data_IF_864189494802
#
_entry.id   IF_864189494802
#
_cell.length_a   1.000
_cell.length_b   1.000
_cell.length_c   1.000
_cell.angle_alpha   90.00
_cell.angle_beta   90.00
_cell.angle_gamma   90.00
#
_symmetry.space_group_name_H-M   'P 1'
#
loop_
_entity.id
_entity.type
_entity.pdbx_description
1 polymer ?
#
# COMPACT_ATOMS: atom_id res chain seq x y z
N UNK A 1 -26.52 27.82 -12.83
CA UNK A 1 -26.51 26.02 -12.53
C UNK A 1 -25.62 25.49 -12.38
N UNK A 2 -24.23 25.53 -12.97
CA UNK A 2 -22.76 24.93 -12.62
C UNK A 2 -22.67 24.43 -11.08
N UNK A 3 -22.35 26.12 -10.66
CA UNK A 3 -21.89 26.60 -9.21
C UNK A 3 -23.28 25.92 -8.35
N UNK A 4 -24.70 25.44 -8.40
CA UNK A 4 -25.51 24.81 -7.85
C UNK A 4 -24.94 23.71 -7.98
N UNK A 5 -24.38 22.99 -9.11
CA UNK A 5 -24.12 21.49 -8.59
C UNK A 5 -22.60 21.06 -8.00
N UNK A 6 -21.98 22.07 -8.08
CA UNK A 6 -20.75 22.29 -7.56
C UNK A 6 -21.04 22.63 -5.79
N UNK A 7 -21.64 23.11 -5.22
CA UNK A 7 -22.15 23.54 -4.07
C UNK A 7 -23.04 22.39 -3.60
N UNK A 8 -23.67 21.92 -4.61
CA UNK A 8 -24.39 20.07 -3.54
C UNK A 8 -23.91 19.02 -3.53
N UNK A 9 -22.90 19.13 -4.67
CA UNK A 9 -21.37 17.94 -4.54
C UNK A 9 -20.19 17.95 -3.58
N UNK A 10 -20.17 19.20 -2.80
CA UNK A 10 -19.24 19.92 -1.66
C UNK A 10 -19.73 19.35 -0.40
N UNK A 11 -21.26 19.60 -0.34
CA UNK A 11 -22.14 19.37 0.94
C UNK A 11 -22.15 17.84 1.03
N UNK A 12 -22.32 16.98 0.05
CA UNK A 12 -22.25 15.41 -0.15
C UNK A 12 -21.13 14.89 0.48
N UNK A 13 -20.23 15.49 0.15
CA UNK A 13 -18.55 15.56 0.15
C UNK A 13 -18.81 15.19 2.10
N UNK A 14 -19.54 16.49 3.03
CA UNK A 14 -18.88 16.97 3.98
C UNK A 14 -20.13 15.66 4.61
N UNK A 15 -20.95 15.12 4.84
CA UNK A 15 -22.74 14.53 5.01
C UNK A 15 -21.94 13.34 4.94
N UNK A 16 -21.11 12.43 4.24
CA UNK A 16 -20.85 11.29 3.85
C UNK A 16 -20.34 10.52 5.30
N UNK A 17 -21.00 9.19 5.08
CA UNK A 17 -20.54 8.33 6.24
C UNK A 17 -18.67 8.42 6.23
N UNK A 18 -18.12 8.11 7.12
CA UNK A 18 -16.65 7.50 7.06
C UNK A 18 -16.70 5.91 6.55
N UNK A 19 -15.49 5.70 6.01
CA UNK A 19 -15.71 4.80 5.14
C UNK A 19 -15.18 3.68 6.42
N UNK A 20 -16.05 2.26 5.90
CA UNK A 20 -15.55 0.99 6.74
C UNK A 20 -15.41 -0.27 5.94
N UNK A 21 -14.59 -1.27 6.62
CA UNK A 21 -13.97 -2.60 6.20
C UNK A 21 -14.50 -3.06 7.09
N UNK A 22 -15.43 -4.64 6.81
CA UNK A 22 -15.72 -5.59 7.58
C UNK A 22 -14.84 -6.84 7.78
N UNK A 23 -14.20 -6.87 9.12
CA UNK A 23 -13.60 -8.33 9.06
C UNK A 23 -13.47 -9.16 10.08
N UNK A 24 -13.09 -10.21 10.12
CA UNK A 24 -13.22 -11.61 10.89
C UNK A 24 -11.78 -11.66 11.36
N UNK A 25 -10.99 -11.68 12.05
CA UNK A 25 -9.65 -11.84 12.75
C UNK A 25 -9.71 -13.45 13.93
N UNK A 26 -8.86 -14.19 13.42
CA UNK A 26 -8.70 -15.35 14.78
C UNK A 26 -7.22 -15.61 14.77
N UNK A 27 -7.29 -17.15 15.55
CA UNK A 27 -5.86 -17.52 15.27
C UNK A 27 -6.20 -19.29 15.56
N UNK A 28 -5.28 -19.47 14.42
CA UNK A 28 -5.47 -20.95 14.66
C UNK A 28 -3.96 -21.77 15.61
N UNK A 29 -4.27 -22.30 16.43
CA UNK A 29 -3.20 -22.19 17.38
C UNK A 29 -2.39 -23.98 16.45
N UNK A 30 -3.05 -24.58 16.37
CA UNK A 30 -2.77 -26.31 15.73
C UNK A 30 -1.66 -25.53 14.58
N UNK A 31 -2.46 -24.87 13.82
CA UNK A 31 -1.70 -24.44 12.54
C UNK A 31 -0.75 -23.40 12.22
N UNK A 32 -0.50 -22.84 13.86
CA UNK A 32 0.04 -21.54 13.66
C UNK A 32 0.19 -20.34 13.06
N UNK A 33 -1.50 -20.34 12.75
CA UNK A 33 -1.83 -19.04 11.68
C UNK A 33 -2.84 -18.13 12.56
N UNK A 34 -2.30 -16.69 12.05
CA UNK A 34 -3.73 -15.96 12.39
C UNK A 34 -4.60 -15.60 10.95
N UNK A 35 -5.35 -15.98 11.08
CA UNK A 35 -6.42 -15.95 9.89
C UNK A 35 -7.37 -14.63 10.13
N UNK A 36 -7.38 -13.93 8.68
CA UNK A 36 -7.68 -12.62 8.34
C UNK A 36 -8.84 -13.02 7.49
N UNK A 37 -10.36 -12.79 7.82
CA UNK A 37 -11.63 -12.60 6.56
C UNK A 37 -11.49 -10.77 6.15
N UNK A 38 -11.16 -11.22 4.98
CA UNK A 38 -11.82 -9.38 4.85
C UNK A 38 -13.27 -9.61 3.77
N UNK A 39 -14.18 -9.24 4.44
CA UNK A 39 -15.65 -9.50 3.84
C UNK A 39 -15.80 -8.73 2.24
N UNK A 40 -16.15 -7.13 2.96
CA UNK A 40 -16.52 -5.73 2.50
C UNK A 40 -15.59 -4.64 2.76
N UNK A 41 -15.56 -3.45 1.92
CA UNK A 41 -15.52 -2.51 2.41
C UNK A 41 -17.25 -1.95 2.23
N UNK A 42 -17.18 -0.40 2.65
CA UNK A 42 -18.63 0.27 2.46
C UNK A 42 -17.88 1.85 2.65
N UNK A 43 -18.85 2.34 2.09
CA UNK A 43 -18.83 4.45 2.15
C UNK A 43 -17.26 4.74 0.98
N UNK A 44 -16.83 3.92 0.45
CA UNK A 44 -15.37 4.16 0.21
C UNK A 44 -15.15 5.39 -0.76
N UNK A 45 -14.69 6.25 -0.91
CA UNK A 45 -14.54 7.65 -1.71
C UNK A 45 -14.44 7.14 -2.88
N UNK A 46 -15.13 7.72 -3.82
CA UNK A 46 -15.70 7.88 -5.28
C UNK A 46 -14.26 8.23 -5.77
N UNK A 47 -13.69 8.12 -6.77
CA UNK A 47 -12.39 7.76 -8.20
C UNK A 47 -12.33 9.69 -8.46
N UNK A 48 -11.36 10.25 -7.83
CA UNK A 48 -11.26 11.74 -9.34
C UNK A 48 -11.62 11.16 -10.35
N UNK A 49 -12.86 11.82 -11.31
CA UNK A 49 -13.39 12.40 -12.34
C UNK A 49 -12.40 12.37 -13.32
N UNK A 50 -11.58 13.56 -13.02
CA UNK A 50 -10.25 14.12 -13.88
C UNK A 50 -9.34 13.25 -14.13
N UNK A 51 -9.32 12.02 -13.58
CA UNK A 51 -8.21 11.29 -14.12
C UNK A 51 -9.22 10.26 -14.88
N UNK A 52 -10.41 10.10 -15.81
CA UNK A 52 -10.71 9.65 -16.77
C UNK A 52 -10.96 8.14 -16.67
N UNK A 53 -10.60 7.48 -15.29
CA UNK A 53 -10.90 6.17 -15.42
C UNK A 53 -12.58 5.55 -14.76
N UNK A 54 -13.36 6.34 -14.62
CA UNK A 54 -14.56 6.30 -14.25
C UNK A 54 -14.48 7.13 -12.93
N UNK A 55 -15.68 7.15 -12.00
CA UNK A 55 -15.94 7.59 -10.82
C UNK A 55 -15.94 6.70 -9.41
N UNK A 56 -15.86 5.36 -9.42
CA UNK A 56 -15.94 4.51 -8.20
C UNK A 56 -14.02 3.63 -8.60
N UNK A 57 -13.68 3.02 -7.26
CA UNK A 57 -12.20 3.04 -7.16
C UNK A 57 -12.62 1.48 -7.36
N UNK A 58 -11.44 0.97 -8.03
CA UNK A 58 -11.19 -0.62 -8.01
C UNK A 58 -10.15 -1.00 -7.02
N UNK A 59 -11.16 -1.23 -5.93
CA UNK A 59 -10.52 -1.28 -4.64
C UNK A 59 -9.34 -2.58 -3.93
N UNK A 60 -8.47 -2.74 -3.92
CA UNK A 60 -7.92 -3.87 -3.48
C UNK A 60 -6.67 -3.80 -1.48
N UNK A 61 -7.01 -4.96 -0.56
CA UNK A 61 -6.56 -4.36 0.41
C UNK A 61 -5.08 -4.83 0.60
N UNK A 62 -4.54 -4.40 1.31
CA UNK A 62 -2.69 -4.38 1.74
C UNK A 62 -2.75 -4.74 3.41
N UNK A 63 -2.76 -5.78 4.44
CA UNK A 63 -2.45 -6.23 5.35
C UNK A 63 -1.31 -6.92 5.68
N UNK A 64 -0.99 -6.21 6.93
CA UNK A 64 0.58 -5.79 7.58
C UNK A 64 0.42 -6.19 9.44
N UNK A 65 1.08 -7.10 9.39
CA UNK A 65 1.47 -7.29 11.12
C UNK A 65 2.47 -5.82 11.58
N UNK A 66 1.85 -5.48 12.83
CA UNK A 66 2.44 -4.42 13.47
C UNK A 66 3.09 -5.13 15.04
N UNK A 67 4.23 -4.95 15.75
CA UNK A 67 5.42 -4.31 14.64
C UNK A 67 5.55 -5.44 13.39
N UNK A 68 6.06 -4.76 12.38
CA UNK A 68 6.45 -6.38 10.94
C UNK A 68 7.16 -7.18 11.54
N UNK A 69 6.73 -8.57 11.13
CA UNK A 69 7.81 -9.66 11.19
C UNK A 69 8.63 -10.47 9.31
N UNK A 70 9.66 -10.26 9.66
CA UNK A 70 10.08 -10.81 8.56
C UNK A 70 9.57 -12.11 7.90
N UNK A 71 9.32 -13.15 8.65
CA UNK A 71 8.70 -14.08 8.20
C UNK A 71 6.85 -13.99 8.15
N UNK A 72 6.58 -12.62 8.01
CA UNK A 72 4.95 -12.32 8.02
C UNK A 72 4.68 -11.08 6.93
N UNK A 73 5.49 -11.25 5.78
CA UNK A 73 5.01 -10.31 4.98
C UNK A 73 3.70 -9.63 4.67
N UNK A 74 3.58 -8.48 4.17
CA UNK A 74 2.02 -8.26 4.01
C UNK A 74 1.32 -9.01 2.57
N UNK A 75 0.13 -9.11 3.14
CA UNK A 75 -0.82 -10.09 2.46
C UNK A 75 -2.10 -9.22 1.56
N UNK A 76 -1.88 -9.60 0.50
CA UNK A 76 -3.00 -8.11 -0.23
C UNK A 76 -4.04 -9.23 -0.59
N UNK A 77 -5.37 -9.00 -1.03
CA UNK A 77 -6.39 -9.41 -2.16
C UNK A 77 -6.07 -8.60 -3.46
N UNK A 78 -6.95 -9.58 -4.64
CA UNK A 78 -7.13 -9.07 -5.25
C UNK A 78 -8.12 -7.45 -5.90
N UNK A 79 -7.62 -7.07 -6.78
CA UNK A 79 -9.26 -5.86 -7.02
C UNK A 79 -10.06 -6.14 -6.94
N UNK A 80 -11.09 -5.69 -6.37
CA UNK A 80 -12.57 -6.22 -6.27
C UNK A 80 -13.06 -4.92 -7.65
N UNK A 81 -14.29 -5.53 -7.98
CA UNK A 81 -14.91 -4.79 -9.52
C UNK A 81 -15.46 -3.14 -9.05
N UNK A 82 -15.08 -2.33 -9.89
CA UNK A 82 -15.58 -0.86 -9.26
C UNK A 82 -16.70 -0.84 -8.87
N UNK A 83 -16.37 -0.09 -7.33
CA UNK A 83 -17.46 -0.24 -6.84
C UNK A 83 -17.06 1.10 -4.84
N UNK A 84 -17.84 1.63 -4.75
CA UNK A 84 -17.77 2.27 -3.81
C UNK A 84 -18.34 1.72 -2.50
N UNK A 85 -18.81 0.52 -2.53
CA UNK A 85 -18.87 -0.84 -1.24
C UNK A 85 -18.45 -2.10 -2.07
N UNK A 86 -17.32 -2.32 -1.96
CA UNK A 86 -16.37 -3.58 -2.95
C UNK A 86 -16.93 -4.82 -1.76
N UNK A 87 -17.05 -5.78 -2.51
CA UNK A 87 -17.37 -7.29 -1.65
C UNK A 87 -15.89 -8.56 -1.97
N UNK A 88 -15.69 -8.68 -1.47
CA UNK A 88 -14.07 -9.51 -1.39
C UNK A 88 -14.03 -11.34 -0.85
N UNK A 89 -14.45 -11.23 0.05
CA UNK A 89 -14.68 -12.70 1.41
C UNK A 89 -13.54 -13.23 1.11
N UNK A 90 -12.20 -12.38 0.85
CA UNK A 90 -11.26 -12.79 0.54
C UNK A 90 -10.35 -13.51 2.25
N UNK A 91 -9.94 -14.64 2.16
CA UNK A 91 -9.48 -15.29 3.48
C UNK A 91 -8.06 -15.35 3.44
N UNK A 92 -7.32 -14.32 4.37
CA UNK A 92 -5.94 -14.32 4.29
C UNK A 92 -5.38 -14.52 5.73
N UNK A 93 -4.40 -14.77 5.87
CA UNK A 93 -3.32 -14.95 6.73
C UNK A 93 -1.72 -15.37 6.80
N UNK A 94 -1.24 -14.82 7.99
CA UNK A 94 0.28 -15.20 8.49
C UNK A 94 0.51 -16.42 9.21
N UNK A 95 1.43 -16.90 8.52
CA UNK A 95 1.67 -18.71 9.48
C UNK A 95 3.08 -18.42 10.26
N UNK A 96 3.41 -19.32 10.88
CA UNK A 96 4.90 -19.51 11.79
C UNK A 96 4.67 -18.83 13.09
N UNK A 97 2.96 -18.00 13.74
CA UNK A 97 2.88 -17.26 14.45
C UNK A 97 3.37 -18.39 15.95
N UNK A 98 3.35 -17.74 16.75
CA UNK A 98 2.98 -18.77 18.65
C UNK A 98 1.97 -17.31 18.90
N UNK A 99 1.16 -17.52 19.86
CA UNK A 99 0.18 -16.40 21.17
C UNK A 99 1.21 -15.93 21.85
N UNK A 100 2.53 -16.17 22.39
CA UNK A 100 3.40 -15.16 22.89
C UNK A 100 3.84 -13.94 21.65
N UNK A 101 3.99 -14.39 20.13
CA UNK A 101 4.06 -13.44 19.25
C UNK A 101 3.20 -12.55 19.13
N UNK A 102 1.76 -12.95 19.54
CA UNK A 102 0.70 -11.88 18.85
C UNK A 102 0.27 -11.25 19.68
N UNK A 103 0.86 -11.33 21.22
CA UNK A 103 0.32 -10.64 22.30
C UNK A 103 0.86 -9.18 22.44
N UNK A 104 0.08 -8.10 22.15
CA UNK A 104 0.65 -7.17 22.01
C UNK A 104 0.60 -6.41 20.81
N UNK A 105 0.57 -6.92 19.75
CA UNK A 105 0.39 -6.63 18.37
C UNK A 105 -0.88 -6.09 17.69
N UNK A 106 -0.81 -5.35 16.76
CA UNK A 106 -1.74 -5.06 15.88
C UNK A 106 -1.57 -5.52 14.12
N UNK A 107 -3.19 -5.43 13.35
CA UNK A 107 -2.50 -5.58 11.99
C UNK A 107 -3.52 -4.17 12.05
N UNK A 108 -2.75 -3.76 10.68
CA UNK A 108 -2.91 -2.67 9.84
C UNK A 108 -3.10 -3.02 8.30
N UNK A 109 -4.56 -2.57 8.20
CA UNK A 109 -5.38 -2.92 7.24
C UNK A 109 -5.12 -1.21 6.14
N UNK A 110 -4.75 -1.45 4.97
CA UNK A 110 -4.72 -0.15 4.18
C UNK A 110 -5.59 -0.84 2.55
N UNK A 111 -6.62 0.29 2.22
CA UNK A 111 -7.35 0.18 1.31
C UNK A 111 -6.99 0.70 0.19
N UNK A 112 -6.76 0.36 -1.08
CA UNK A 112 -5.89 1.23 -2.24
C UNK A 112 -6.57 0.70 -3.52
N UNK A 113 -6.38 2.31 -4.65
CA UNK A 113 -7.59 2.22 -5.48
C UNK A 113 -6.31 1.70 -7.00
N UNK A 114 -6.69 0.22 -7.25
CA UNK A 114 -5.95 0.11 -8.66
C UNK A 114 -6.52 0.73 -9.78
N UNK A 115 -6.50 1.68 -9.77
CA UNK A 115 -6.08 2.47 -11.22
C UNK A 115 -5.51 2.48 -12.40
N UNK A 116 -5.91 1.75 -13.71
CA UNK A 116 -5.47 1.38 -14.55
C UNK A 116 -4.65 2.53 -15.53
N UNK A 117 -3.36 2.07 -15.49
CA UNK A 117 -2.16 2.85 -15.73
C UNK A 117 -1.80 4.25 -15.15
N UNK A 118 -2.07 4.01 -13.72
CA UNK A 118 -1.24 4.96 -12.57
C UNK A 118 -1.22 4.20 -11.88
N UNK A 119 0.12 4.58 -10.03
CA UNK A 119 0.46 4.24 -9.41
C UNK A 119 -1.01 3.81 -8.30
N UNK A 120 -0.99 2.89 -7.33
CA UNK A 120 -2.84 2.77 -6.70
C UNK A 120 -2.11 3.67 -5.68
N UNK A 121 -3.87 4.44 -5.54
CA UNK A 121 -3.72 5.21 -4.60
C UNK A 121 -4.50 5.02 -3.80
N UNK A 122 -3.90 5.37 -2.75
CA UNK A 122 -4.11 5.32 -1.02
C UNK A 122 -5.63 5.78 -0.50
N UNK A 123 -6.49 4.52 -0.37
CA UNK A 123 -8.12 5.39 0.07
C UNK A 123 -8.42 5.37 1.54
N UNK A 124 -7.77 4.30 2.17
CA UNK A 124 -8.01 4.66 3.59
C UNK A 124 -7.24 3.51 4.29
N UNK A 125 -6.75 3.44 5.75
CA UNK A 125 -6.22 2.86 6.28
C UNK A 125 -6.76 2.70 7.96
N UNK A 126 -6.65 1.74 8.30
CA UNK A 126 -7.27 1.38 9.96
C UNK A 126 -5.98 0.71 10.88
N UNK A 127 -5.51 0.77 12.02
CA UNK A 127 -4.81 -0.37 12.70
C UNK A 127 -6.17 -0.88 13.57
N UNK A 128 -6.02 -2.13 14.03
CA UNK A 128 -6.61 -2.82 14.91
C UNK A 128 -5.91 -3.36 15.85
N UNK A 129 -6.04 -3.57 17.27
CA UNK A 129 -5.25 -4.54 17.82
C UNK A 129 -5.55 -5.91 18.03
N UNK A 130 -5.30 -6.65 18.10
CA UNK A 130 -5.67 -8.44 17.71
C UNK A 130 -6.36 -8.60 19.05
N UNK A 131 -6.12 -8.24 20.42
CA UNK A 131 -6.81 -8.62 21.75
C UNK A 131 -8.10 -8.00 21.32
N UNK A 132 -8.26 -7.11 21.05
CA UNK A 132 -9.33 -6.86 20.67
C UNK A 132 -10.52 -7.66 19.65
N UNK A 133 -9.31 -7.63 18.52
CA UNK A 133 -10.07 -8.21 16.92
C UNK A 133 -10.73 -10.08 17.36
N UNK A 134 -9.70 -10.48 18.41
CA UNK A 134 -10.07 -11.87 18.86
C UNK A 134 -11.63 -11.26 19.44
N UNK A 135 -11.49 -10.50 20.32
CA UNK A 135 -12.86 -10.80 21.44
C UNK A 135 -14.10 -10.73 20.98
N UNK A 136 -14.37 -9.78 19.76
CA UNK A 136 -15.46 -9.70 19.03
C UNK A 136 -16.29 -11.26 18.14
N UNK A 137 -15.59 -12.17 18.00
CA UNK A 137 -16.03 -13.73 17.75
C UNK A 137 -16.15 -13.52 16.16
N UNK A 138 -16.69 -12.54 15.68
CA UNK A 138 -17.68 -12.37 14.14
C UNK A 138 -16.95 -11.29 13.47
N UNK A 139 -17.68 -11.48 12.71
CA UNK A 139 -17.35 -10.53 11.44
C UNK A 139 -17.29 -8.71 11.83
N UNK A 140 -16.90 -7.62 12.08
CA UNK A 140 -17.08 -6.58 12.76
C UNK A 140 -16.39 -5.66 11.44
N UNK A 141 -17.26 -4.01 11.54
CA UNK A 141 -16.57 -2.93 10.85
C UNK A 141 -15.97 -2.14 11.31
N UNK A 142 -14.37 -2.26 11.24
CA UNK A 142 -14.10 -1.16 11.92
C UNK A 142 -13.73 0.24 10.62
N UNK A 143 -14.00 1.34 11.25
CA UNK A 143 -14.08 2.77 10.52
C UNK A 143 -12.18 3.09 9.82
N UNK A 144 -12.46 3.31 8.93
CA UNK A 144 -10.66 3.22 8.15
C UNK A 144 -10.95 4.97 8.56
N UNK A 145 -9.56 5.33 8.61
CA UNK A 145 -8.78 6.90 8.29
C UNK A 145 -8.98 7.07 7.33
N UNK A 146 -9.07 8.06 6.46
CA UNK A 146 -8.90 9.21 5.23
C UNK A 146 -7.15 9.32 5.62
N UNK A 147 -6.34 9.19 4.60
CA UNK A 147 -5.00 10.26 5.28
C UNK A 147 -4.99 11.06 4.11
N UNK A 148 -6.04 11.95 4.48
CA UNK A 148 -5.84 13.38 4.21
C UNK A 148 -4.60 14.01 4.05
N UNK A 149 -4.08 13.85 2.84
CA UNK A 149 -2.80 13.95 2.43
C UNK A 149 -1.40 14.46 3.46
N UNK A 150 -0.65 13.71 4.19
CA UNK A 150 0.18 13.46 4.66
C UNK A 150 1.30 13.90 4.59
N UNK A 151 1.70 15.37 3.95
CA UNK A 151 2.62 15.85 3.64
C UNK A 151 4.02 14.95 4.15
N UNK A 152 4.75 14.75 3.44
CA UNK A 152 6.14 14.05 3.85
C UNK A 152 7.22 14.50 4.53
N UNK A 153 6.71 15.43 5.46
CA UNK A 153 7.06 16.35 6.02
C UNK A 153 6.83 15.95 7.80
N UNK A 154 5.56 15.39 8.15
CA UNK A 154 5.36 15.01 9.10
C UNK A 154 6.39 14.31 9.99
N UNK A 155 7.71 14.79 9.75
CA UNK A 155 8.99 14.04 10.69
C UNK A 155 7.79 13.62 12.30
N UNK A 156 8.10 12.64 13.19
CA UNK A 156 7.95 12.84 14.66
C UNK A 156 8.89 12.95 15.44
N UNK A 157 9.37 14.07 15.39
CA UNK A 157 10.28 15.06 16.15
C UNK A 157 9.46 15.51 17.83
N UNK A 158 9.36 14.80 18.52
CA UNK A 158 9.72 15.09 19.79
C UNK A 158 8.94 16.66 20.44
N UNK A 159 7.65 16.56 21.19
CA UNK A 159 7.17 17.29 21.91
C UNK A 159 7.85 17.17 22.91
N UNK A 160 8.66 18.32 23.22
CA UNK A 160 9.51 18.84 24.24
C UNK A 160 9.15 20.96 24.72
N UNK A 161 8.57 21.21 24.51
CA UNK A 161 8.29 22.70 25.65
C UNK A 161 7.43 22.94 26.15
N UNK A 162 7.20 22.42 27.21
CA UNK A 162 6.70 22.69 28.27
C UNK A 162 7.78 23.47 29.24
N UNK A 163 7.45 25.02 29.43
CA UNK A 163 8.82 26.05 29.31
C UNK A 163 9.45 26.23 30.53
N UNK A 164 10.64 26.55 30.81
CA UNK A 164 11.59 27.50 32.18
C UNK A 164 11.93 28.40 31.71
N UNK A 165 12.21 29.94 31.72
CA UNK A 165 12.87 30.91 31.72
C UNK A 165 14.12 30.98 32.69
N UNK A 166 15.67 30.46 31.87
CA UNK A 166 16.38 30.92 32.95
C UNK A 166 17.60 31.22 31.37
N UNK A 167 18.03 32.74 31.59
CA UNK A 167 19.27 33.34 31.69
C UNK A 167 20.04 33.46 31.10
N UNK A 168 20.53 34.47 30.60
CA UNK A 168 21.85 34.85 29.73
C UNK A 168 22.70 35.07 30.67
N UNK A 169 24.35 34.29 30.38
CA UNK A 169 25.39 34.61 31.20
C UNK A 169 26.14 33.33 31.47
N UNK A 170 27.84 33.64 30.73
CA UNK A 170 28.81 32.80 31.03
C UNK A 170 28.95 31.48 32.23
N UNK A 171 29.74 30.62 31.63
CA UNK A 171 30.57 30.24 32.41
C UNK A 171 31.37 29.22 31.20
N UNK A 172 33.34 29.68 31.26
CA UNK A 172 34.16 28.80 30.28
C UNK A 172 34.65 27.57 31.66
N UNK A 173 35.34 26.53 31.28
CA UNK A 173 35.89 25.47 31.68
C UNK A 173 35.34 23.97 32.28
N UNK A 174 35.29 23.49 31.11
CA UNK A 174 36.08 22.32 31.49
C UNK A 174 36.68 22.20 30.17
N UNK A 175 37.84 22.08 30.82
CA UNK A 175 38.85 21.14 29.39
C UNK A 175 39.31 19.65 29.77
N UNK A 176 39.39 19.34 28.74
CA UNK A 176 40.28 18.32 28.89
C UNK A 176 41.10 18.46 27.41
N UNK A 177 42.56 18.08 27.58
CA UNK A 177 43.34 18.29 26.17
C UNK A 177 44.08 17.00 26.40
N UNK A 178 43.89 16.80 25.16
CA UNK A 178 45.43 15.60 24.31
C UNK A 178 45.77 15.93 22.90
N UNK A 179 46.39 16.47 22.64
CA UNK A 179 47.61 16.61 21.63
C UNK A 179 47.99 15.65 22.00
N UNK A 180 49.23 15.04 21.12
CA UNK A 180 49.41 15.24 20.04
C UNK A 180 48.70 14.07 19.06
N UNK A 181 49.38 13.97 17.31
CA UNK A 181 50.70 14.80 16.45
C UNK A 181 49.78 14.84 15.03
N UNK A 182 51.13 15.55 14.37
CA UNK A 182 51.05 15.69 12.69
C UNK A 182 50.74 14.24 12.44
N UNK A 183 50.24 14.54 10.42
CA UNK A 183 49.77 15.50 9.95
C UNK A 183 49.09 15.09 8.64
N UNK A 184 48.96 15.93 7.63
CA UNK A 184 49.05 16.72 7.06
C UNK A 184 48.12 17.14 6.07
N UNK A 185 47.94 18.45 5.65
CA UNK A 185 47.78 19.25 3.67
C UNK A 185 46.04 19.78 3.90
N UNK A 186 46.26 20.94 4.19
CA UNK A 186 45.03 22.00 3.49
C UNK A 186 44.49 21.90 2.13
N UNK A 187 43.65 21.43 2.80
CA UNK A 187 42.61 21.88 1.62
C UNK A 187 40.93 21.66 1.87
N UNK A 188 40.33 22.14 2.51
CA UNK A 188 39.08 22.31 2.81
C UNK A 188 38.29 23.83 1.96
N UNK A 189 38.56 23.33 0.92
CA UNK A 189 38.28 24.95 -0.26
C UNK A 189 37.03 24.50 -0.87
N UNK A 190 35.87 24.98 -0.67
CA UNK A 190 34.78 24.53 -1.77
C UNK A 190 34.74 24.15 -3.04
N UNK A 191 34.53 22.98 -3.63
CA UNK A 191 34.79 22.98 -4.97
C UNK A 191 33.11 23.70 -5.77
N UNK A 192 33.76 24.55 -6.28
CA UNK A 192 32.83 25.05 -7.74
C UNK A 192 32.16 24.68 -8.78
N UNK A 193 30.90 24.18 -9.59
CA UNK A 193 31.03 23.32 -10.59
C UNK A 193 31.90 23.37 -11.57
N UNK A 194 32.28 24.42 -11.57
CA UNK A 194 33.25 24.85 -13.20
C UNK A 194 34.57 23.68 -13.30
N UNK A 195 34.98 23.02 -11.98
CA UNK A 195 36.22 22.44 -12.29
C UNK A 195 35.79 20.54 -12.06
N UNK A 196 34.68 20.72 -12.51
CA UNK A 196 34.65 18.96 -13.33
C UNK A 196 34.92 18.74 -14.40
N UNK A 197 35.38 19.58 -15.67
CA UNK A 197 36.02 19.00 -16.82
C UNK A 197 37.70 19.69 -17.44
N UNK A 198 38.64 18.98 -16.17
CA UNK A 198 39.78 18.21 -16.49
C UNK A 198 40.26 17.43 -17.31
N UNK A 199 40.48 17.40 -18.81
CA UNK A 199 41.05 16.64 -20.04
C UNK A 199 42.44 16.08 -19.65
N UNK A 200 42.33 14.76 -18.92
CA UNK A 200 43.35 13.61 -18.55
C UNK A 200 43.13 12.74 -18.00
N UNK A 201 42.16 12.32 -16.77
CA UNK A 201 41.84 11.19 -16.41
C UNK A 201 41.46 9.74 -17.03
N UNK A 202 42.92 9.20 -17.71
CA UNK A 202 42.85 7.84 -18.25
C UNK A 202 43.04 6.83 -16.72
N UNK A 203 41.54 6.30 -16.60
CA UNK A 203 41.48 5.45 -15.42
C UNK A 203 40.40 4.20 -16.44
N UNK A 204 40.86 3.45 -16.81
CA UNK A 204 39.96 2.51 -17.89
C UNK A 204 38.84 1.34 -16.97
N UNK A 205 38.17 0.90 -18.53
CA UNK A 205 37.31 -0.29 -18.40
C UNK A 205 36.65 -0.76 -16.77
N UNK A 206 35.26 -0.50 -17.36
CA UNK A 206 34.63 -1.70 -16.96
C UNK A 206 33.70 -1.99 -18.38
N UNK A 207 33.75 -3.30 -18.31
CA UNK A 207 33.02 -3.79 -20.15
C UNK A 207 31.64 -3.11 -20.14
N UNK A 208 31.40 -2.68 -21.68
CA UNK A 208 30.10 -3.28 -22.02
C UNK A 208 29.67 -4.42 -22.08
N UNK A 209 28.47 -4.85 -21.32
CA UNK A 209 27.69 -6.19 -21.66
C UNK A 209 26.74 -5.81 -22.88
N UNK A 210 27.45 -6.35 -24.19
CA UNK A 210 26.27 -6.48 -25.20
C UNK A 210 25.50 -7.70 -25.07
N UNK A 211 24.53 -7.66 -24.67
CA UNK A 211 23.47 -8.92 -24.05
C UNK A 211 22.80 -9.40 -25.54
N UNK A 212 23.41 -10.29 -26.11
CA UNK A 212 22.92 -10.88 -27.13
C UNK A 212 21.61 -11.26 -27.24
N UNK A 213 21.10 -10.41 -28.22
CA UNK A 213 19.29 -10.99 -28.58
C UNK A 213 19.55 -12.22 -29.19
N UNK A 214 19.07 -13.02 -28.67
CA UNK A 214 18.61 -14.81 -28.95
C UNK A 214 17.31 -14.44 -29.16
N UNK A 215 17.51 -14.08 -31.15
CA UNK A 215 15.88 -13.96 -31.60
C UNK A 215 15.58 -15.45 -31.57
N UNK A 216 14.23 -15.62 -30.60
CA UNK A 216 13.76 -17.31 -30.44
C UNK A 216 13.06 -17.30 -31.87
N UNK A 217 13.40 -18.24 -32.51
CA UNK A 217 12.96 -18.55 -34.17
C UNK A 217 12.11 -18.93 -33.25
N UNK A 218 10.39 -18.93 -33.33
CA UNK A 218 9.14 -19.76 -32.95
C UNK A 218 8.85 -20.93 -34.27
N UNK A 219 9.34 -22.30 -33.57
CA UNK A 219 9.13 -23.24 -34.88
C UNK A 219 7.89 -23.15 -35.44
N UNK A 220 8.32 -23.60 -36.63
CA UNK A 220 7.24 -23.17 -38.01
C UNK A 220 6.62 -24.30 -37.99
N UNK A 221 5.80 -24.77 -37.12
CA UNK A 221 5.54 -26.12 -36.89
C UNK A 221 3.75 -26.12 -36.18
N UNK A 222 3.71 -25.39 -35.65
CA UNK A 222 2.17 -24.46 -35.08
C UNK A 222 1.05 -25.02 -35.98
N UNK A 223 1.39 -25.50 -36.95
CA UNK A 223 0.00 -26.05 -37.70
C UNK A 223 -0.41 -27.42 -37.58
N UNK A 224 -0.78 -27.47 -36.00
CA UNK A 224 -1.59 -29.00 -35.76
C UNK A 224 -2.95 -28.43 -35.12
N UNK A 225 -3.92 -28.33 -35.66
CA UNK A 225 -4.94 -28.30 -34.88
C UNK A 225 -5.85 -28.64 -33.70
N UNK A 226 -5.76 -27.20 -32.60
CA UNK A 226 -6.54 -27.40 -31.77
C UNK A 226 -7.96 -28.11 -31.95
N UNK A 227 -8.24 -28.73 -30.58
CA UNK A 227 -9.33 -29.74 -31.02
C UNK A 227 -10.91 -29.01 -31.02
N UNK A 228 -11.70 -28.58 -32.14
CA UNK A 228 -13.24 -28.69 -32.00
C UNK A 228 -13.60 -27.63 -30.78
N UNK A 229 -13.71 -26.55 -31.02
CA UNK A 229 -14.51 -25.46 -29.87
C UNK A 229 -16.36 -26.14 -30.60
N UNK A 230 -16.10 -26.62 -28.75
CA UNK A 230 -17.86 -27.30 -28.87
C UNK A 230 -18.83 -26.37 -28.42
N UNK A 231 -19.74 -26.07 -30.05
CA UNK A 231 -20.39 -24.72 -30.22
C UNK A 231 -21.60 -25.33 -29.10
N UNK A 232 -22.20 -24.66 -28.35
CA UNK A 232 -22.93 -24.65 -26.93
C UNK A 232 -24.25 -24.99 -27.73
N UNK A 233 -25.10 -26.04 -27.08
CA UNK A 233 -26.10 -26.49 -27.83
C UNK A 233 -27.64 -26.26 -26.93
N UNK A 234 -27.64 -24.80 -26.96
CA UNK A 234 -28.43 -24.24 -26.52
C UNK A 234 -30.30 -24.63 -26.58
N UNK A 235 -30.75 -25.14 -25.67
CA UNK A 235 -31.99 -26.02 -26.04
C UNK A 235 -33.26 -25.32 -25.83
N UNK A 236 -33.56 -24.64 -27.11
CA UNK A 236 -34.57 -23.90 -26.81
C UNK A 236 -35.90 -24.72 -26.30
N UNK A 237 -36.58 -24.43 -25.08
CA UNK A 237 -37.67 -24.76 -24.29
C UNK A 237 -38.81 -24.72 -24.77
N UNK A 238 -39.81 -25.56 -25.77
CA UNK A 238 -41.28 -25.30 -25.10
C UNK A 238 -41.92 -23.87 -25.80
N UNK A 239 -42.60 -23.45 -26.78
CA UNK A 239 -44.21 -23.53 -26.97
C UNK A 239 -44.47 -24.74 -27.97
N UNK A 240 -45.45 -25.99 -28.46
CA UNK A 240 -46.82 -25.29 -27.31
C UNK A 240 -47.64 -25.43 -28.46
N UNK A 241 -48.55 -26.53 -28.76
CA UNK A 241 -49.33 -26.78 -30.11
C UNK A 241 -50.98 -25.87 -29.67
N UNK A 242 -51.78 -25.66 -30.55
CA UNK A 242 -52.64 -26.59 -31.07
C UNK A 242 -53.04 -26.20 -32.95
N UNK A 243 -53.88 -27.15 -33.33
CA UNK A 243 -54.67 -27.95 -32.92
C UNK A 243 -55.34 -28.31 -34.75
N UNK A 244 -55.96 -29.59 -34.93
CA UNK A 244 -56.68 -29.67 -36.16
C UNK A 244 -56.19 -29.37 -37.27
#
# INVERSE_FOLDING_TARGET
MLRIQEQDRAERVRERPPARAQLQVWFEMELRKLVVVLIAADDLPPRDHTLGYGDEPEAFARIRLLPSLETCPPVETDPASASCSPVWNATLGFGGLTADLLAGRALELTLWDACPGIDPVLIGECTMELEKAFAEERAVWWTLEERGTRSANASPRGSLTGGRALRRGDFASQRSISDDMDSIGECASLLHPDHAWVAGSRRGSSQSETLEVEVYQLGKDFSRSLPGSRRSSFQQQEKGSPIV
#
